data_IF_618373717887
#
_entry.id   IF_618373717887
#
_cell.length_a   1.000
_cell.length_b   1.000
_cell.length_c   1.000
_cell.angle_alpha   90.00
_cell.angle_beta   90.00
_cell.angle_gamma   90.00
#
_symmetry.space_group_name_H-M   'P 1'
#
loop_
_entity.id
_entity.type
_entity.pdbx_description
1 polymer ?
#
# COMPACT_ATOMS: atom_id res chain seq x y z
N UNK A 1 -15.71 -1.71 13.95
CA UNK A 1 -13.76 -1.71 13.54
C UNK A 1 -14.12 -0.66 12.25
N UNK A 2 -13.77 0.54 12.32
CA UNK A 2 -13.39 0.90 10.56
C UNK A 2 -12.82 0.35 10.06
N UNK A 3 -12.86 0.04 8.38
CA UNK A 3 -11.66 -0.42 7.79
C UNK A 3 -10.72 0.30 7.44
N UNK A 4 -9.36 0.03 7.58
CA UNK A 4 -8.09 0.53 7.85
C UNK A 4 -7.84 1.23 6.62
N UNK A 5 -8.63 0.55 5.30
CA UNK A 5 -8.25 1.25 4.16
C UNK A 5 -8.96 2.06 3.89
N UNK A 6 -9.25 2.98 2.22
CA UNK A 6 -10.13 3.76 1.70
C UNK A 6 -10.92 3.11 0.88
N UNK A 7 -12.53 2.80 1.84
CA UNK A 7 -13.64 2.18 1.15
C UNK A 7 -14.04 2.80 -0.26
N UNK A 8 -13.78 4.12 -0.39
CA UNK A 8 -14.29 5.10 -1.21
C UNK A 8 -13.38 5.16 -2.68
N UNK A 9 -12.59 4.46 -2.95
CA UNK A 9 -11.31 4.07 -4.03
C UNK A 9 -12.02 3.40 -5.55
N UNK A 10 -12.79 4.21 -5.73
CA UNK A 10 -13.75 3.65 -6.36
C UNK A 10 -12.47 3.51 -8.07
N UNK A 11 -12.55 2.19 -8.06
CA UNK A 11 -12.09 2.18 -9.79
C UNK A 11 -13.34 2.92 -11.06
N UNK A 12 -12.42 3.87 -11.44
CA UNK A 12 -13.45 4.82 -12.63
C UNK A 12 -15.16 4.44 -12.87
N UNK A 13 -15.73 5.26 -12.38
CA UNK A 13 -17.13 4.94 -12.41
C UNK A 13 -17.16 5.72 -13.68
N UNK A 14 -18.38 5.32 -14.98
CA UNK A 14 -18.80 5.61 -15.65
C UNK A 14 -20.07 7.01 -15.64
N UNK A 15 -19.54 8.52 -16.13
CA UNK A 15 -20.55 9.47 -15.81
C UNK A 15 -21.86 8.82 -15.77
N UNK A 16 -22.96 9.15 -15.03
CA UNK A 16 -23.79 8.67 -15.38
C UNK A 16 -24.93 10.28 -15.15
N UNK A 17 -25.13 11.18 -15.60
CA UNK A 17 -25.79 12.83 -16.09
C UNK A 17 -27.25 12.17 -15.52
N UNK A 18 -27.13 12.95 -14.24
CA UNK A 18 -28.99 13.10 -13.79
C UNK A 18 -28.97 13.91 -14.66
N UNK A 19 -30.88 13.50 -14.89
CA UNK A 19 -31.29 14.97 -15.77
C UNK A 19 -32.53 15.04 -15.00
N UNK A 20 -32.34 15.14 -13.38
CA UNK A 20 -33.18 16.10 -12.39
C UNK A 20 -32.80 16.60 -11.74
N UNK A 21 -32.36 18.23 -11.65
CA UNK A 21 -32.02 19.24 -10.70
C UNK A 21 -32.16 18.36 -9.32
N UNK A 22 -31.21 18.37 -8.69
CA UNK A 22 -31.09 18.12 -7.34
C UNK A 22 -31.01 19.17 -6.34
N UNK A 23 -32.37 18.85 -5.33
CA UNK A 23 -31.77 20.11 -4.04
C UNK A 23 -30.26 19.41 -3.80
N UNK A 24 -29.59 21.39 -3.74
CA UNK A 24 -28.77 21.62 -3.22
C UNK A 24 -28.06 20.89 -1.91
N UNK A 25 -26.76 20.42 -1.65
CA UNK A 25 -26.41 19.84 -0.27
C UNK A 25 -25.28 20.92 0.34
N UNK A 26 -25.90 21.73 1.23
CA UNK A 26 -24.88 22.55 1.92
C UNK A 26 -24.64 21.37 3.82
N UNK A 27 -23.35 21.18 3.51
CA UNK A 27 -22.02 20.91 4.64
C UNK A 27 -22.26 21.85 5.53
N UNK A 28 -22.44 21.02 6.68
CA UNK A 28 -21.69 22.11 7.57
C UNK A 28 -20.32 21.78 8.34
N UNK A 29 -19.48 22.97 8.63
CA UNK A 29 -18.58 22.55 9.12
C UNK A 29 -18.06 22.04 9.69
N UNK A 30 -17.26 20.81 10.21
CA UNK A 30 -16.98 20.18 11.52
C UNK A 30 -18.06 18.97 11.27
N UNK A 31 -18.90 18.93 10.67
CA UNK A 31 -19.87 17.92 10.90
C UNK A 31 -19.77 17.27 9.07
N UNK A 32 -18.86 17.33 8.69
CA UNK A 32 -18.35 16.45 7.03
C UNK A 32 -16.92 15.67 8.05
N UNK A 33 -17.23 14.28 7.47
CA UNK A 33 -16.42 12.82 8.01
C UNK A 33 -14.98 13.77 6.69
N UNK A 34 -13.71 13.48 7.08
CA UNK A 34 -12.84 13.65 6.42
C UNK A 34 -12.75 12.65 5.72
N UNK A 35 -12.37 13.17 4.45
CA UNK A 35 -12.06 11.85 3.26
C UNK A 35 -10.44 11.49 3.76
N UNK A 36 -10.28 9.87 4.12
CA UNK A 36 -9.34 9.48 4.13
C UNK A 36 -8.73 9.19 2.49
N UNK A 37 -7.45 10.49 2.00
CA UNK A 37 -6.66 10.55 1.52
C UNK A 37 -5.64 9.32 1.36
N UNK A 38 -5.88 8.37 0.99
CA UNK A 38 -5.38 7.10 0.88
C UNK A 38 -5.84 6.08 -0.80
N UNK A 39 -4.59 5.45 -0.88
CA UNK A 39 -4.54 4.83 -2.43
C UNK A 39 -4.70 3.35 -2.62
N UNK A 40 -4.36 3.21 -0.96
CA UNK A 40 -4.60 1.20 -0.82
C UNK A 40 -6.37 0.91 -0.68
N UNK A 41 -6.58 0.20 -1.69
CA UNK A 41 -7.66 -0.44 -2.10
C UNK A 41 -7.93 -1.55 -0.79
N UNK A 42 -7.16 -2.53 -0.34
CA UNK A 42 -7.34 -3.65 0.76
C UNK A 42 -6.52 -3.17 1.93
N UNK A 43 -6.46 -4.10 2.75
CA UNK A 43 -5.57 -3.97 4.09
C UNK A 43 -4.21 -4.63 3.56
N UNK A 44 -3.15 -4.48 3.98
CA UNK A 44 -1.52 -4.89 3.90
C UNK A 44 -1.69 -6.46 4.41
N UNK A 45 -1.60 -8.08 3.25
CA UNK A 45 -1.44 -9.08 3.43
C UNK A 45 -0.47 -9.50 4.33
N UNK A 46 -0.51 -9.96 5.16
CA UNK A 46 0.84 -10.97 6.38
C UNK A 46 2.02 -10.47 5.38
N UNK A 47 2.41 -11.46 4.28
CA UNK A 47 3.68 -11.01 3.89
C UNK A 47 4.29 -9.51 3.58
N UNK A 48 3.09 -8.74 3.15
CA UNK A 48 3.40 -6.70 3.09
C UNK A 48 3.93 -6.13 4.04
N UNK A 49 2.96 -7.03 5.47
CA UNK A 49 3.30 -6.63 6.60
C UNK A 49 4.70 -6.76 7.47
N UNK A 50 5.43 -8.35 6.80
CA UNK A 50 6.50 -8.78 7.05
C UNK A 50 7.83 -7.87 6.52
N UNK A 51 7.30 -8.03 5.30
CA UNK A 51 8.33 -7.08 4.17
C UNK A 51 8.42 -5.91 4.99
N UNK A 52 7.45 -5.19 5.36
CA UNK A 52 7.60 -3.52 5.99
C UNK A 52 8.42 -3.63 7.22
N UNK A 53 8.01 -4.56 7.92
CA UNK A 53 8.70 -4.47 9.17
C UNK A 53 10.66 -5.38 8.95
N UNK A 54 11.11 -5.97 7.51
CA UNK A 54 12.17 -6.13 7.56
C UNK A 54 12.72 -5.23 6.58
N UNK A 55 12.05 -4.02 5.85
CA UNK A 55 12.74 -3.05 5.40
C UNK A 55 12.84 -1.99 6.21
N UNK A 56 11.69 -1.75 7.33
CA UNK A 56 12.07 -1.22 8.51
C UNK A 56 13.21 -1.06 9.70
N UNK A 57 13.31 -2.63 9.61
CA UNK A 57 14.62 -3.24 10.59
C UNK A 57 16.00 -3.15 9.39
N UNK A 58 15.67 -2.58 8.08
CA UNK A 58 17.29 -2.67 7.76
C UNK A 58 17.29 -1.51 7.68
N UNK A 59 16.74 -0.35 7.38
CA UNK A 59 16.47 1.32 7.47
C UNK A 59 17.32 1.53 8.76
N UNK A 60 16.56 1.26 9.89
CA UNK A 60 17.05 1.33 11.28
C UNK A 60 18.33 0.99 11.11
N UNK A 61 18.99 -0.18 10.70
CA UNK A 61 20.20 -0.59 10.28
C UNK A 61 21.19 0.20 9.94
N UNK A 62 20.71 0.73 9.01
CA UNK A 62 21.55 1.92 8.25
C UNK A 62 22.04 1.91 6.69
N UNK A 63 20.88 0.56 6.33
CA UNK A 63 20.79 0.60 4.80
C UNK A 63 21.26 1.08 4.04
N UNK A 64 21.90 1.30 3.27
CA UNK A 64 21.81 2.38 1.96
C UNK A 64 21.95 1.50 0.48
N UNK A 65 22.09 0.61 0.57
CA UNK A 65 22.10 0.23 -0.85
C UNK A 65 21.06 -1.17 -0.82
N UNK A 66 20.18 -1.54 -2.23
CA UNK A 66 19.35 -2.53 -2.40
C UNK A 66 19.99 -4.00 -1.74
N UNK A 67 21.82 -3.94 -1.91
CA UNK A 67 21.91 -5.00 -1.50
C UNK A 67 22.24 -5.33 -0.08
N UNK A 68 22.46 -4.03 0.54
CA UNK A 68 22.26 -3.73 2.61
C UNK A 68 20.84 -4.67 2.98
N UNK A 69 19.87 -3.78 2.07
CA UNK A 69 18.25 -4.50 2.26
C UNK A 69 17.93 -5.77 1.59
N UNK A 70 18.69 -6.49 0.38
CA UNK A 70 18.43 -8.19 0.77
C UNK A 70 19.29 -8.68 1.80
N UNK A 71 20.53 -8.26 1.82
CA UNK A 71 21.06 -8.88 3.42
C UNK A 71 19.93 -9.45 4.91
N UNK A 72 19.25 -8.33 4.73
CA UNK A 72 18.24 -8.70 6.50
C UNK A 72 17.21 -8.91 5.82
N UNK A 73 16.45 -9.23 4.36
CA UNK A 73 15.52 -10.05 3.73
C UNK A 73 16.41 -10.99 4.10
N UNK A 74 17.31 -11.78 3.70
CA UNK A 74 17.51 -13.08 3.66
C UNK A 74 18.25 -13.38 4.89
N UNK A 75 18.31 -13.07 5.87
CA UNK A 75 18.60 -13.10 7.12
C UNK A 75 16.98 -13.51 7.87
N UNK A 76 16.10 -12.47 8.18
CA UNK A 76 15.13 -12.49 8.60
C UNK A 76 13.55 -12.00 7.83
N UNK A 77 13.49 -11.85 6.95
CA UNK A 77 12.36 -11.67 6.23
C UNK A 77 12.24 -12.32 5.64
N UNK A 78 10.37 -11.91 4.46
CA UNK A 78 10.09 -13.26 4.22
C UNK A 78 10.48 -13.94 2.89
N UNK A 79 10.47 -15.07 2.59
CA UNK A 79 10.83 -15.79 1.22
C UNK A 79 10.05 -14.87 0.26
N UNK A 80 10.58 -14.31 -0.29
CA UNK A 80 10.42 -13.91 -2.12
C UNK A 80 9.00 -14.95 -2.85
N UNK A 81 7.94 -13.88 -3.38
CA UNK A 81 6.69 -14.19 -3.29
C UNK A 81 6.50 -14.51 -4.89
N UNK A 82 7.45 -14.97 -5.72
CA UNK A 82 7.65 -15.46 -6.76
C UNK A 82 8.19 -16.62 -6.64
N UNK A 83 8.12 -17.61 -5.56
CA UNK A 83 8.79 -18.84 -5.24
C UNK A 83 9.85 -19.05 -4.36
N UNK A 84 9.32 -18.73 -3.15
CA UNK A 84 10.09 -18.99 -2.08
C UNK A 84 12.06 -19.07 -2.09
N UNK A 85 12.45 -18.24 -3.27
CA UNK A 85 13.86 -18.49 -3.21
C UNK A 85 14.07 -17.09 -2.56
N UNK A 86 15.89 -17.03 -2.38
CA UNK A 86 16.11 -16.07 -1.60
C UNK A 86 16.58 -14.76 -2.21
N UNK A 87 16.24 -14.18 -1.70
CA UNK A 87 16.37 -12.42 -1.89
C UNK A 87 18.11 -12.12 -2.48
N UNK A 88 17.78 -11.56 -4.40
CA UNK A 88 18.56 -10.98 -4.75
C UNK A 88 18.40 -9.47 -5.38
N UNK A 89 19.52 -8.75 -5.87
CA UNK A 89 18.67 -7.72 -5.98
C UNK A 89 17.79 -7.23 -6.71
N UNK A 90 17.68 -8.16 -8.01
CA UNK A 90 16.75 -8.35 -9.07
C UNK A 90 15.04 -8.36 -8.75
N UNK A 91 15.13 -9.61 -7.92
CA UNK A 91 14.19 -9.99 -7.48
C UNK A 91 13.48 -8.80 -6.70
N UNK A 92 14.45 -8.20 -5.69
CA UNK A 92 13.97 -7.36 -4.99
C UNK A 92 13.31 -6.31 -5.40
N UNK A 93 14.02 -5.61 -6.29
CA UNK A 93 13.76 -4.76 -7.04
C UNK A 93 12.55 -4.79 -8.07
N UNK A 94 12.44 -6.15 -8.66
CA UNK A 94 11.28 -6.54 -9.11
C UNK A 94 9.81 -6.53 -8.46
N UNK A 95 10.16 -6.88 -7.29
CA UNK A 95 8.82 -7.41 -6.45
C UNK A 95 8.48 -5.58 -6.00
N UNK A 96 9.81 -4.23 -5.66
CA UNK A 96 9.09 -2.94 -5.47
C UNK A 96 8.38 -2.41 -6.34
N UNK A 97 8.96 -2.66 -7.59
CA UNK A 97 8.32 -2.48 -8.84
C UNK A 97 6.72 -2.76 -9.02
N UNK A 98 6.65 -4.44 -8.57
CA UNK A 98 5.00 -5.10 -8.78
C UNK A 98 4.41 -4.24 -7.68
N UNK A 99 5.12 -4.06 -6.08
CA UNK A 99 4.15 -3.47 -5.14
C UNK A 99 3.56 -1.92 -5.35
N UNK A 100 4.58 -1.07 -6.08
CA UNK A 100 4.30 0.21 -6.26
C UNK A 100 3.74 0.43 -7.83
N UNK A 101 3.32 -0.29 -8.40
CA UNK A 101 2.30 -0.17 -9.49
C UNK A 101 0.33 -0.27 -9.37
#
# INVERSE_FOLDING_TARGET
MQPQYNPDLAPWEPISPNNVAGKGRVERPGHVANLVWQTRAAEPTAYENQLADSLQAAFLGGAQTPADIVAVLNERGPRNAAGGETWTEDSFLAEMRRLGA
#
